data_IF_461669750791
#
_entry.id   IF_461669750791
#
_cell.length_a   1.000
_cell.length_b   1.000
_cell.length_c   1.000
_cell.angle_alpha   90.00
_cell.angle_beta   90.00
_cell.angle_gamma   90.00
#
_symmetry.space_group_name_H-M   'P 1'
#
loop_
_entity.id
_entity.type
_entity.pdbx_description
1 polymer ?
#
# COMPACT_ATOMS: atom_id res chain seq x y z
N UNK A 1 -13.23 -5.90 -22.53
CA UNK A 1 -13.45 -6.58 -21.16
C UNK A 1 -12.91 -6.12 -20.09
N UNK A 2 -13.76 -6.35 -19.10
CA UNK A 2 -13.50 -5.80 -17.21
C UNK A 2 -12.48 -6.12 -16.47
N UNK A 3 -11.47 -5.25 -16.64
CA UNK A 3 -10.19 -5.11 -15.68
C UNK A 3 -10.68 -5.25 -14.14
N UNK A 4 -9.22 -6.02 -14.19
CA UNK A 4 -9.19 -6.46 -12.53
C UNK A 4 -8.06 -5.88 -11.55
N UNK A 5 -8.32 -5.29 -10.67
CA UNK A 5 -7.14 -5.03 -9.62
C UNK A 5 -7.24 -6.34 -8.39
N UNK A 6 -6.27 -6.59 -7.87
CA UNK A 6 -6.00 -7.06 -6.43
C UNK A 6 -5.14 -5.89 -5.47
N UNK A 7 -5.81 -6.27 -4.43
CA UNK A 7 -5.42 -5.26 -3.27
C UNK A 7 -5.64 -5.80 -2.21
N UNK A 8 -4.16 -5.73 -1.60
CA UNK A 8 -3.87 -6.58 0.00
C UNK A 8 -4.48 -5.32 0.45
N UNK A 9 -4.64 -5.95 1.96
CA UNK A 9 -5.88 -5.02 2.67
C UNK A 9 -6.73 -4.23 2.17
N UNK A 10 -7.49 -4.65 0.79
CA UNK A 10 -8.21 -3.47 0.54
C UNK A 10 -9.46 -3.39 1.23
N UNK A 11 -9.37 -3.86 2.23
CA UNK A 11 -10.93 -3.67 3.59
C UNK A 11 -11.01 -2.70 4.30
N UNK A 12 -10.01 -2.14 4.76
CA UNK A 12 -10.16 -0.80 5.72
C UNK A 12 -8.98 0.06 4.72
N UNK A 13 -9.18 1.48 6.21
CA UNK A 13 -7.83 2.32 5.94
C UNK A 13 -8.34 2.98 4.11
N UNK A 14 -6.81 2.88 4.36
CA UNK A 14 -6.05 3.50 3.15
C UNK A 14 -6.36 2.34 1.90
N UNK A 15 -6.30 0.98 2.17
CA UNK A 15 -6.63 0.36 1.42
C UNK A 15 -7.97 0.27 0.79
N UNK A 16 -9.06 0.41 1.75
CA UNK A 16 -10.38 0.72 1.31
C UNK A 16 -10.38 2.03 0.22
N UNK A 17 -10.21 2.70 0.46
CA UNK A 17 -10.03 4.22 -0.07
C UNK A 17 -9.88 3.48 -1.85
N UNK A 18 -8.68 2.97 -1.48
CA UNK A 18 -8.21 2.48 -3.25
C UNK A 18 -9.31 1.39 -3.64
N UNK A 19 -9.62 0.53 -2.64
CA UNK A 19 -11.04 -0.25 -3.62
C UNK A 19 -11.83 0.91 -3.81
N UNK A 20 -12.49 1.24 -3.56
CA UNK A 20 -13.57 2.56 -4.12
C UNK A 20 -12.89 3.23 -5.08
N UNK A 21 -11.58 3.87 -5.14
CA UNK A 21 -11.19 4.51 -6.36
C UNK A 21 -11.30 3.60 -7.56
N UNK A 22 -10.82 2.11 -7.55
CA UNK A 22 -10.61 1.11 -8.58
C UNK A 22 -12.55 0.95 -8.80
N UNK A 23 -13.19 0.66 -7.81
CA UNK A 23 -14.85 0.98 -8.29
C UNK A 23 -15.16 1.54 -8.99
N UNK A 24 -15.18 2.92 -8.61
CA UNK A 24 -15.24 4.68 -9.13
C UNK A 24 -14.77 3.82 -10.97
N UNK A 25 -14.03 3.79 -10.96
CA UNK A 25 -12.81 2.90 -12.54
C UNK A 25 -13.29 2.37 -12.85
N UNK A 26 -14.16 1.66 -12.64
CA UNK A 26 -15.24 0.34 -13.45
C UNK A 26 -14.44 -1.10 -13.17
N UNK A 27 -13.00 -1.06 -12.41
CA UNK A 27 -12.62 -2.24 -12.52
C UNK A 27 -13.42 -3.35 -11.18
N UNK A 28 -12.97 -4.63 -11.28
CA UNK A 28 -13.59 -5.51 -10.24
C UNK A 28 -12.41 -6.00 -9.25
N UNK A 29 -12.45 -5.71 -8.39
CA UNK A 29 -11.24 -5.37 -7.03
C UNK A 29 -11.17 -6.71 -6.37
N UNK A 30 -9.92 -7.39 -6.22
CA UNK A 30 -9.89 -9.14 -5.54
C UNK A 30 -9.13 -8.29 -4.51
N UNK A 31 -10.17 -8.57 -2.74
CA UNK A 31 -9.43 -8.18 -2.20
C UNK A 31 -8.69 -9.33 -1.58
N UNK A 32 -7.29 -9.51 -0.83
CA UNK A 32 -7.16 -10.03 0.42
C UNK A 32 -6.76 -9.41 1.63
N UNK A 33 -7.30 -9.68 2.75
CA UNK A 33 -7.51 -9.68 4.10
C UNK A 33 -7.33 -10.75 5.08
N UNK A 34 -6.98 -10.55 6.01
CA UNK A 34 -7.15 -11.60 7.10
C UNK A 34 -8.75 -11.72 7.79
N UNK A 35 -9.63 -10.56 7.71
CA UNK A 35 -11.18 -10.69 8.07
C UNK A 35 -11.77 -9.88 6.87
N UNK A 36 -12.70 -10.32 6.66
CA UNK A 36 -13.99 -10.01 5.70
C UNK A 36 -14.66 -8.31 6.26
N UNK A 37 -14.24 -8.09 7.52
CA UNK A 37 -14.68 -6.99 8.11
C UNK A 37 -14.77 -5.94 7.02
N UNK A 38 -15.62 -5.23 7.02
CA UNK A 38 -16.39 -3.69 6.32
C UNK A 38 -16.37 -4.02 4.77
N UNK A 39 -15.61 -5.35 4.06
CA UNK A 39 -16.16 -5.72 2.71
C UNK A 39 -17.55 -5.67 2.13
N UNK A 40 -18.17 -6.11 3.16
CA UNK A 40 -19.73 -6.51 3.23
C UNK A 40 -20.53 -5.19 2.57
N UNK A 41 -19.48 -3.87 3.23
CA UNK A 41 -20.41 -3.07 2.68
C UNK A 41 -19.89 -2.14 1.19
N UNK A 42 -19.13 -2.68 0.48
CA UNK A 42 -18.46 -2.71 -0.74
C UNK A 42 -19.41 -3.23 -1.90
N UNK A 43 -19.59 -3.08 -3.25
CA UNK A 43 -19.88 -3.50 -4.18
C UNK A 43 -19.37 -4.45 -4.24
N UNK A 44 -21.17 -5.81 -4.12
CA UNK A 44 -20.90 -6.72 -4.04
C UNK A 44 -20.95 -7.56 -4.95
N UNK A 45 -21.33 -7.14 -6.43
CA UNK A 45 -20.79 -7.80 -8.19
C UNK A 45 -19.58 -7.47 -8.30
N UNK A 46 -18.70 -6.69 -7.75
CA UNK A 46 -17.40 -5.89 -8.22
C UNK A 46 -16.14 -6.71 -7.02
N UNK A 47 -16.88 -6.49 -6.25
CA UNK A 47 -15.32 -7.20 -5.03
C UNK A 47 -15.68 -8.72 -4.53
N UNK A 48 -14.49 -9.18 -4.58
CA UNK A 48 -14.52 -10.36 -4.09
C UNK A 48 -13.07 -10.46 -3.11
N UNK A 49 -13.47 -11.10 -1.87
CA UNK A 49 -12.95 -11.22 -0.78
C UNK A 49 -12.44 -12.55 -0.98
N UNK A 50 -10.91 -12.41 -0.62
CA UNK A 50 -9.94 -13.60 -0.10
C UNK A 50 -9.72 -13.91 1.32
N UNK A 51 -9.69 -14.37 2.32
CA UNK A 51 -9.17 -14.15 3.22
C UNK A 51 -7.81 -14.57 3.15
N UNK A 52 -6.51 -14.19 4.26
CA UNK A 52 -5.40 -14.34 3.74
C UNK A 52 -4.64 -13.58 4.49
N UNK A 53 -3.07 -14.31 4.79
CA UNK A 53 -2.24 -13.78 5.65
C UNK A 53 -1.20 -12.96 4.49
N UNK A 54 -0.39 -12.03 4.26
CA UNK A 54 0.11 -11.59 3.90
C UNK A 54 1.61 -12.06 3.51
N UNK A 55 1.88 -12.92 4.39
CA UNK A 55 3.11 -13.34 4.72
C UNK A 55 3.10 -14.93 3.92
N UNK A 56 2.16 -15.24 3.67
CA UNK A 56 1.86 -16.91 3.08
C UNK A 56 1.95 -16.81 1.38
N UNK A 57 3.54 -16.98 1.11
CA UNK A 57 3.23 -16.54 -0.46
C UNK A 57 2.43 -17.41 -1.14
N UNK A 58 2.00 -18.65 -1.43
CA UNK A 58 0.83 -19.46 -2.08
C UNK A 58 -0.62 -18.58 -1.97
N UNK A 59 -0.91 -17.83 -0.85
CA UNK A 59 -2.18 -17.34 -0.85
C UNK A 59 -1.75 -16.17 -1.56
N UNK A 60 -1.07 -15.72 -2.40
CA UNK A 60 -0.53 -14.57 -3.45
C UNK A 60 -1.18 -15.24 -4.84
N UNK A 61 -0.54 -16.39 -4.68
CA UNK A 61 -0.80 -16.96 -6.22
C UNK A 61 -2.62 -17.28 -6.39
N UNK A 62 -3.06 -17.22 -5.13
CA UNK A 62 -4.40 -17.98 -5.37
C UNK A 62 -5.30 -16.56 -5.31
N UNK A 63 -5.12 -15.53 -4.96
CA UNK A 63 -5.66 -13.92 -5.21
C UNK A 63 -4.80 -13.70 -6.65
N UNK A 64 -4.08 -13.81 -7.73
CA UNK A 64 -3.90 -13.72 -8.77
C UNK A 64 -4.69 -14.86 -9.70
N UNK A 65 -4.79 -16.12 -9.61
CA UNK A 65 -5.85 -17.00 -9.89
C UNK A 65 -7.24 -16.23 -9.53
N UNK A 66 -7.90 -16.02 -8.68
CA UNK A 66 -9.22 -15.41 -8.71
C UNK A 66 -9.40 -14.17 -9.51
N UNK A 67 -8.62 -13.26 -9.87
CA UNK A 67 -8.51 -12.26 -10.62
C UNK A 67 -8.52 -12.52 -11.73
N UNK A 68 -8.34 -13.83 -12.35
CA UNK A 68 -8.10 -14.04 -13.94
C UNK A 68 -9.60 -14.96 -14.11
N UNK A 69 -10.08 -15.48 -12.61
CA UNK A 69 -11.56 -16.43 -12.87
C UNK A 69 -12.35 -15.78 -13.50
N UNK A 70 -12.15 -14.33 -12.25
CA UNK A 70 -13.05 -13.30 -12.46
C UNK A 70 -13.57 -12.47 -13.72
N UNK A 71 -12.28 -12.22 -14.40
CA UNK A 71 -12.31 -10.97 -15.20
C UNK A 71 -11.64 -11.30 -17.01
N UNK A 72 -10.57 -12.73 -17.06
CA UNK A 72 -9.70 -13.21 -17.43
C UNK A 72 -8.25 -12.41 -17.38
N UNK A 73 -8.03 -11.37 -17.00
CA UNK A 73 -7.21 -11.17 -16.51
C UNK A 73 -6.68 -10.37 -15.24
N UNK A 74 -4.90 -10.26 -15.39
CA UNK A 74 -5.01 -9.75 -14.02
C UNK A 74 -4.07 -8.24 -14.47
N UNK A 75 -5.15 -6.72 -14.24
CA UNK A 75 -4.73 -5.59 -14.96
C UNK A 75 -3.44 -4.85 -13.75
N UNK A 76 -3.85 -4.95 -12.75
CA UNK A 76 -3.19 -4.18 -11.60
C UNK A 76 -2.87 -4.95 -10.63
N UNK A 77 -2.15 -4.73 -9.54
CA UNK A 77 -1.42 -5.20 -8.14
C UNK A 77 -1.55 -4.03 -7.47
N UNK A 78 -1.77 -4.43 -6.27
CA UNK A 78 -2.00 -3.09 -4.73
C UNK A 78 -1.08 -3.77 -3.58
N UNK A 79 0.08 -3.03 -3.40
CA UNK A 79 0.42 -4.22 -2.52
C UNK A 79 0.36 -2.79 -0.95
N UNK A 80 -0.55 -3.09 -0.59
CA UNK A 80 -1.39 -1.93 0.41
C UNK A 80 -0.91 -2.55 1.73
N UNK A 81 -1.04 -3.49 2.39
CA UNK A 81 -1.44 -4.10 3.73
C UNK A 81 -0.16 -3.83 4.60
N UNK A 82 0.06 -3.69 5.31
CA UNK A 82 0.82 -2.91 6.07
C UNK A 82 0.65 -2.67 7.61
N UNK A 83 1.59 -2.46 8.54
CA UNK A 83 1.70 -1.89 9.98
C UNK A 83 2.54 -0.87 10.51
N UNK A 84 2.25 -0.08 10.61
CA UNK A 84 2.93 1.03 11.19
C UNK A 84 3.10 0.64 13.06
N UNK A 85 3.96 1.13 13.55
CA UNK A 85 4.91 0.54 15.14
C UNK A 85 5.80 1.58 15.25
N UNK A 86 5.92 2.06 16.54
CA UNK A 86 6.82 2.84 17.16
C UNK A 86 7.50 2.06 17.91
N UNK A 87 9.46 1.94 18.53
CA UNK A 87 9.66 1.45 19.48
C UNK A 87 11.15 1.75 18.85
N UNK A 88 11.43 2.38 20.70
CA UNK A 88 12.81 2.19 20.65
C UNK A 88 13.99 1.49 20.38
N UNK A 89 15.41 1.55 19.82
CA UNK A 89 16.01 0.51 19.20
C UNK A 89 16.79 -0.99 20.23
N UNK A 90 16.49 -0.56 21.35
CA UNK A 90 16.91 -1.22 22.50
C UNK A 90 15.46 -2.08 22.93
N UNK A 91 14.62 -1.75 22.46
CA UNK A 91 13.46 -2.55 23.48
C UNK A 91 13.29 -3.36 21.94
N UNK A 92 13.43 -3.29 20.78
CA UNK A 92 13.35 -4.25 19.21
C UNK A 92 13.67 -5.43 19.81
N UNK A 93 12.38 -6.63 19.88
CA UNK A 93 12.44 -8.02 20.06
C UNK A 93 12.56 -8.44 18.40
N UNK A 94 13.16 -10.16 17.94
CA UNK A 94 13.01 -10.52 17.33
C UNK A 94 11.82 -10.62 16.68
N UNK A 95 10.64 -10.83 17.51
CA UNK A 95 9.06 -11.07 16.81
C UNK A 95 8.47 -9.75 16.35
N UNK A 96 9.19 -8.90 16.95
CA UNK A 96 8.42 -7.36 16.72
C UNK A 96 9.14 -6.78 15.15
N UNK A 97 10.79 -7.37 15.22
CA UNK A 97 11.33 -7.74 13.54
C UNK A 97 11.15 -8.39 12.71
N UNK A 98 10.47 -9.24 12.85
CA UNK A 98 9.62 -10.44 12.17
C UNK A 98 8.26 -10.00 11.76
N UNK A 99 7.83 -9.51 12.54
CA UNK A 99 6.28 -9.21 12.24
C UNK A 99 6.44 -7.71 10.79
N UNK A 100 7.33 -6.99 11.50
CA UNK A 100 7.23 -5.56 10.41
C UNK A 100 7.42 -6.12 9.23
N UNK A 101 9.16 -6.59 9.03
CA UNK A 101 9.75 -7.08 8.08
C UNK A 101 8.44 -8.61 7.41
N UNK A 102 7.94 -9.28 7.72
CA UNK A 102 7.20 -10.30 7.55
C UNK A 102 6.08 -9.71 6.76
N UNK A 103 5.73 -8.73 7.22
CA UNK A 103 3.99 -8.10 6.65
C UNK A 103 4.52 -7.07 5.69
N UNK A 104 5.08 -5.53 6.12
CA UNK A 104 5.47 -4.56 5.46
C UNK A 104 6.14 -4.55 4.00
N UNK A 105 7.35 -5.37 4.07
CA UNK A 105 8.47 -5.92 2.92
C UNK A 105 8.15 -7.49 2.53
N UNK A 106 8.22 -8.65 2.95
CA UNK A 106 8.13 -9.75 2.60
C UNK A 106 7.12 -10.23 1.83
N UNK A 107 5.66 -9.56 2.60
CA UNK A 107 4.34 -9.10 1.90
C UNK A 107 4.17 -8.96 0.75
N UNK A 108 4.95 -7.79 0.13
CA UNK A 108 4.90 -6.91 -0.80
C UNK A 108 6.00 -8.12 -1.89
N UNK A 109 7.00 -8.11 -1.34
CA UNK A 109 7.68 -8.88 -2.44
C UNK A 109 7.12 -10.21 -3.01
N UNK A 110 6.30 -10.94 -1.87
CA UNK A 110 5.45 -11.88 -2.30
C UNK A 110 4.17 -11.75 -3.61
N UNK A 111 3.79 -10.77 -3.05
CA UNK A 111 2.29 -9.68 -3.78
C UNK A 111 3.49 -9.50 -5.42
N UNK A 112 4.71 -8.39 -5.57
CA UNK A 112 5.23 -8.60 -6.67
C UNK A 112 5.47 -9.98 -7.49
N UNK A 113 5.79 -10.85 -6.75
CA UNK A 113 6.24 -12.07 -7.48
C UNK A 113 4.99 -12.61 -8.04
N UNK A 114 3.68 -12.84 -7.47
CA UNK A 114 2.90 -13.39 -8.40
C UNK A 114 1.58 -12.95 -9.38
N UNK A 115 2.35 -11.00 -8.46
CA UNK A 115 1.43 -10.34 -9.66
C UNK A 115 2.48 -10.61 -11.16
N UNK A 116 4.18 -10.42 -11.34
CA UNK A 116 4.63 -10.73 -12.42
C UNK A 116 4.95 -11.83 -13.03
N UNK A 117 4.17 -13.21 -12.27
CA UNK A 117 3.63 -14.29 -12.92
C UNK A 117 2.83 -14.44 -13.86
N UNK A 118 1.79 -13.44 -13.06
CA UNK A 118 -0.03 -13.99 -14.20
C UNK A 118 -0.17 -12.64 -15.18
N UNK A 119 0.63 -11.75 -14.44
CA UNK A 119 -0.06 -10.56 -15.30
C UNK A 119 0.26 -10.18 -16.50
N UNK A 120 -0.69 -9.96 -17.99
CA UNK A 120 -0.24 -9.62 -18.52
C UNK A 120 -0.04 -8.35 -19.43
N UNK A 121 1.08 -8.23 -20.65
CA UNK A 121 2.01 -7.03 -21.00
C UNK A 121 0.89 -5.71 -20.83
N UNK A 122 1.56 -4.59 -20.40
CA UNK A 122 0.84 -3.29 -19.51
C UNK A 122 0.20 -3.16 -18.35
N UNK A 123 0.54 -4.35 -17.85
CA UNK A 123 0.09 -4.21 -16.04
C UNK A 123 0.65 -3.34 -15.24
N UNK A 124 0.22 -3.45 -14.04
CA UNK A 124 0.86 -2.15 -13.49
C UNK A 124 0.91 -3.16 -11.59
N UNK A 125 1.84 -2.88 -11.17
CA UNK A 125 2.11 -2.89 -9.94
C UNK A 125 2.45 -1.91 -9.14
N UNK A 126 1.77 -1.75 -8.13
CA UNK A 126 1.84 -0.51 -7.09
C UNK A 126 2.02 -0.76 -5.45
N UNK A 127 3.12 -0.30 -5.13
CA UNK A 127 3.19 -0.54 -3.76
C UNK A 127 3.20 0.29 -2.58
N UNK A 128 2.16 0.56 -1.87
CA UNK A 128 1.98 1.34 -0.76
C UNK A 128 3.05 1.41 -0.06
N UNK A 129 4.35 2.39 -0.36
CA UNK A 129 5.32 2.75 0.62
C UNK A 129 4.72 3.99 1.60
N UNK A 130 6.04 4.86 2.20
CA UNK A 130 5.34 6.18 2.68
C UNK A 130 6.61 7.04 2.79
N UNK A 131 6.33 8.33 3.24
CA UNK A 131 7.56 9.29 3.09
C UNK A 131 8.41 8.56 4.42
N UNK A 132 8.07 8.12 5.22
CA UNK A 132 9.00 7.07 5.67
C UNK A 132 10.04 6.20 5.06
N UNK A 133 10.09 5.79 4.18
CA UNK A 133 10.79 4.72 2.73
C UNK A 133 11.95 6.01 2.21
N UNK A 134 11.69 7.29 2.64
CA UNK A 134 12.67 8.46 2.14
C UNK A 134 13.19 9.16 3.21
N UNK A 135 12.55 9.26 4.34
CA UNK A 135 13.56 9.79 5.20
C UNK A 135 13.16 8.88 6.76
N UNK A 136 14.07 9.29 7.60
CA UNK A 136 13.95 8.40 9.00
C UNK A 136 13.27 9.40 9.89
N UNK A 137 12.96 8.98 11.42
CA UNK A 137 12.02 9.10 12.17
C UNK A 137 12.43 8.45 13.26
N UNK A 138 12.43 9.21 14.30
CA UNK A 138 12.79 8.34 16.11
C UNK A 138 12.08 7.45 16.36
N UNK A 139 12.82 6.67 17.08
CA UNK A 139 12.03 4.98 17.17
C UNK A 139 10.78 4.22 16.00
N UNK A 140 11.35 4.67 15.16
CA UNK A 140 10.31 4.69 13.67
C UNK A 140 11.59 3.51 12.58
N UNK A 141 12.60 2.83 13.28
CA UNK A 141 13.41 2.40 12.60
C UNK A 141 12.99 1.17 11.97
N UNK A 142 12.40 0.39 12.17
CA UNK A 142 12.02 -0.80 11.35
C UNK A 142 10.94 -0.44 10.22
N UNK A 143 10.19 -0.10 11.23
CA UNK A 143 9.15 0.60 9.73
C UNK A 143 9.82 1.11 8.74
N UNK A 144 10.75 1.98 8.89
CA UNK A 144 11.45 2.74 7.86
C UNK A 144 12.32 1.84 6.92
N UNK A 145 12.95 0.99 7.53
CA UNK A 145 13.58 -0.05 6.99
C UNK A 145 12.81 -0.67 5.61
N UNK A 146 11.68 -1.37 6.34
CA UNK A 146 10.56 -1.96 5.49
C UNK A 146 10.18 -1.07 4.29
N UNK A 147 10.08 0.42 4.44
CA UNK A 147 10.14 1.34 3.34
C UNK A 147 10.65 1.63 2.67
N UNK A 148 11.86 1.61 2.73
CA UNK A 148 13.12 2.05 1.98
C UNK A 148 13.09 0.46 1.36
N UNK A 149 13.33 -0.53 1.67
CA UNK A 149 12.99 -1.34 1.37
C UNK A 149 12.17 -1.77 0.11
N UNK A 150 10.74 -1.45 0.35
CA UNK A 150 10.20 -1.10 -0.29
C UNK A 150 9.95 -0.30 -1.47
N UNK A 151 10.88 0.60 -1.46
CA UNK A 151 11.52 1.55 -2.27
C UNK A 151 12.33 1.31 -3.44
N UNK A 152 13.54 0.21 -2.52
CA UNK A 152 14.39 0.10 -3.51
C UNK A 152 13.69 -1.29 -4.43
N UNK A 153 12.84 -2.37 -3.97
CA UNK A 153 12.17 -3.35 -3.98
C UNK A 153 11.52 -3.02 -6.10
N UNK A 154 10.75 -1.61 -5.48
CA UNK A 154 9.96 -0.90 -6.97
C UNK A 154 10.73 -0.64 -7.91
N UNK A 155 12.16 0.16 -7.61
CA UNK A 155 12.96 0.42 -8.63
C UNK A 155 13.69 -0.84 -9.34
N UNK A 156 13.71 -1.82 -8.20
CA UNK A 156 14.99 -3.11 -8.89
C UNK A 156 13.83 -3.47 -10.01
N UNK A 157 12.05 -3.95 -9.60
CA UNK A 157 11.31 -4.86 -10.16
C UNK A 157 11.25 -3.89 -11.58
N UNK A 158 11.10 -2.85 -10.90
CA UNK A 158 10.54 -1.86 -12.66
C UNK A 158 11.52 -1.92 -13.54
N UNK A 159 12.98 -1.99 -13.61
CA UNK A 159 13.99 -2.33 -14.56
C UNK A 159 13.98 -3.73 -15.14
N UNK A 160 13.29 -4.82 -13.93
CA UNK A 160 13.22 -6.31 -14.91
C UNK A 160 11.96 -6.91 -15.15
N UNK A 161 11.09 -6.01 -14.92
CA UNK A 161 10.03 -6.54 -15.68
C UNK A 161 9.04 -5.21 -16.44
N UNK A 162 9.84 -4.20 -16.37
CA UNK A 162 9.78 -3.49 -17.94
C UNK A 162 9.89 -3.68 -19.37
N UNK A 163 10.73 -5.33 -19.31
CA UNK A 163 11.23 -5.61 -20.24
C UNK A 163 9.67 -6.83 -21.23
N UNK A 164 8.87 -6.80 -20.02
CA UNK A 164 8.09 -7.73 -19.88
C UNK A 164 6.82 -6.53 -20.47
N UNK A 165 6.69 -5.20 -20.35
CA UNK A 165 5.80 -4.28 -20.27
C UNK A 165 5.04 -4.41 -19.21
N UNK A 166 5.44 -5.15 -17.70
CA UNK A 166 4.80 -4.39 -16.77
C UNK A 166 5.34 -3.38 -16.20
N UNK A 167 4.59 -2.15 -15.39
CA UNK A 167 5.58 -0.84 -14.51
C UNK A 167 5.15 -1.36 -12.73
N UNK A 168 5.98 -0.87 -12.33
CA UNK A 168 6.35 -1.26 -11.00
C UNK A 168 6.43 0.35 -10.65
N UNK A 169 5.62 0.96 -9.42
CA UNK A 169 5.69 2.73 -8.92
C UNK A 169 5.50 2.08 -7.36
N UNK A 170 6.08 2.75 -6.25
CA UNK A 170 5.23 2.87 -5.05
C UNK A 170 4.86 4.12 -5.00
N UNK A 171 3.49 4.65 -4.14
CA UNK A 171 3.09 5.94 -3.51
C UNK A 171 3.81 6.09 -1.89
N UNK A 172 3.81 7.13 -1.96
CA UNK A 172 4.89 7.47 -0.53
C UNK A 172 3.89 8.41 0.16
N UNK A 173 2.48 7.80 1.07
CA UNK A 173 1.78 8.75 1.69
C UNK A 173 2.44 9.46 3.12
N UNK A 174 2.07 10.18 3.26
CA UNK A 174 2.20 10.76 4.86
C UNK A 174 1.45 10.53 5.83
N UNK A 175 1.32 11.07 7.07
CA UNK A 175 0.29 10.78 7.87
C UNK A 175 -1.39 10.89 7.11
N UNK A 176 -1.69 9.58 7.32
CA UNK A 176 -3.63 9.63 6.27
C UNK A 176 -4.27 9.39 7.83
N UNK A 177 -5.12 9.93 7.99
CA UNK A 177 -5.80 9.92 9.44
C UNK A 177 -7.27 8.42 8.98
N UNK A 178 -6.56 7.36 9.19
CA UNK A 178 -6.93 6.02 9.53
C UNK A 178 -7.05 5.84 10.87
N UNK A 179 -7.82 4.76 11.19
CA UNK A 179 -8.32 4.22 12.24
C UNK A 179 -7.01 3.12 13.16
N UNK A 180 -6.26 2.68 11.85
CA UNK A 180 -5.06 2.23 12.23
C UNK A 180 -3.93 3.06 12.41
N UNK A 181 -4.03 4.15 11.81
CA UNK A 181 -2.91 5.28 12.22
C UNK A 181 -3.10 6.01 13.69
N UNK A 182 -4.55 5.98 13.93
CA UNK A 182 -4.60 6.53 15.13
C UNK A 182 -4.72 5.21 16.53
N UNK A 183 -4.66 4.41 16.10
CA UNK A 183 -4.47 3.45 17.18
C UNK A 183 -2.79 3.43 17.24
N UNK A 184 -2.50 3.32 16.97
CA UNK A 184 -0.67 2.67 16.41
C UNK A 184 -0.60 4.35 16.92
N UNK A 185 -0.68 5.67 16.73
CA UNK A 185 -0.29 6.97 17.75
C UNK A 185 -0.81 6.81 18.90
N UNK A 186 -1.82 5.78 19.47
CA UNK A 186 -2.18 6.06 20.67
C UNK A 186 -0.87 4.86 21.46
N UNK A 187 0.08 4.17 20.95
CA UNK A 187 0.92 3.31 21.25
C UNK A 187 2.13 4.19 22.73
N UNK A 188 2.67 3.61 23.49
CA UNK A 188 3.63 4.67 24.11
C UNK A 188 4.70 4.86 23.67
N UNK A 189 5.58 4.53 22.75
CA UNK A 189 6.36 4.91 22.20
C UNK A 189 6.11 6.33 21.04
N UNK A 190 4.31 5.89 20.36
CA UNK A 190 4.41 6.74 19.41
C UNK A 190 4.93 8.73 19.19
N UNK A 191 5.12 9.34 18.49
CA UNK A 191 5.34 10.39 18.45
C UNK A 191 3.74 11.73 19.59
N UNK A 192 3.10 10.70 19.31
CA UNK A 192 1.23 11.29 19.77
C UNK A 192 1.58 11.76 21.04
N UNK A 193 2.68 10.87 21.56
CA UNK A 193 2.11 10.80 23.37
C UNK A 193 1.40 10.89 24.34
N UNK A 194 0.17 9.91 23.74
CA UNK A 194 -1.29 9.83 24.25
C UNK A 194 -2.52 10.78 23.45
N UNK A 195 -2.04 11.95 22.56
CA UNK A 195 -2.81 12.56 22.26
C UNK A 195 -2.89 12.99 20.60
N UNK A 196 -3.13 11.68 19.69
CA UNK A 196 -2.92 11.75 18.25
C UNK A 196 -3.57 13.11 17.63
N UNK A 197 -4.79 13.64 18.20
CA UNK A 197 -5.51 14.59 17.04
C UNK A 197 -4.69 15.75 17.83
N UNK A 198 -4.24 15.77 18.47
CA UNK A 198 -3.54 17.20 19.06
C UNK A 198 -1.76 17.36 17.60
N UNK A 199 -1.27 16.29 18.12
CA UNK A 199 -0.19 15.71 17.11
C UNK A 199 -0.17 15.78 15.46
N UNK A 200 -1.73 15.41 15.18
CA UNK A 200 -1.84 15.67 13.40
C UNK A 200 -1.84 17.20 13.23
N UNK A 201 -2.79 17.91 14.31
CA UNK A 201 -2.86 19.03 14.41
C UNK A 201 -1.19 20.21 14.16
N UNK A 202 -0.85 19.61 14.67
CA UNK A 202 0.70 20.22 14.99
C UNK A 202 1.47 20.02 13.70
N UNK A 203 1.40 18.73 13.69
CA UNK A 203 2.34 18.23 12.44
C UNK A 203 2.31 18.80 11.21
N UNK A 204 0.62 18.94 11.02
CA UNK A 204 0.57 19.95 9.87
C UNK A 204 1.02 21.21 9.39
N UNK A 205 0.28 21.80 10.62
CA UNK A 205 0.88 23.41 10.97
C UNK A 205 2.21 23.66 10.71
N UNK A 206 2.85 22.66 11.42
CA UNK A 206 4.32 22.49 10.98
C UNK A 206 4.89 22.20 9.30
N UNK A 207 4.50 21.44 8.92
CA UNK A 207 5.21 20.63 7.22
C UNK A 207 4.44 20.68 6.07
N UNK A 208 2.76 20.79 6.36
CA UNK A 208 2.07 20.96 5.26
C UNK A 208 1.81 22.15 4.62
N UNK A 209 2.97 22.56 3.01
CA UNK A 209 2.66 23.13 2.01
C UNK A 209 1.58 24.40 1.58
N UNK A 210 0.29 23.00 1.67
CA UNK A 210 -1.12 23.81 1.40
C UNK A 210 -2.16 23.31 2.65
N UNK A 211 -1.52 23.26 3.78
CA UNK A 211 -2.56 23.46 4.77
C UNK A 211 -3.62 22.49 5.09
N UNK A 212 -3.02 21.21 4.16
CA UNK A 212 -3.76 20.05 4.84
C UNK A 212 -2.97 18.39 4.63
N UNK A 213 -3.16 17.84 5.04
CA UNK A 213 -2.89 16.13 5.12
C UNK A 213 -3.54 15.48 4.08
N UNK A 214 -3.00 14.83 3.75
CA UNK A 214 -4.07 13.58 2.20
C UNK A 214 -4.96 12.67 3.23
N UNK A 215 -5.86 12.28 2.03
CA UNK A 215 -6.89 11.04 2.44
C UNK A 215 -6.43 10.05 2.04
N UNK A 216 -7.42 9.29 2.09
CA UNK A 216 -6.97 8.12 1.49
C UNK A 216 -7.68 8.23 0.26
N UNK A 217 -8.32 8.86 -0.48
CA UNK A 217 -8.99 8.90 -1.72
C UNK A 217 -7.54 9.71 -2.47
N UNK A 218 -6.86 10.19 -2.13
CA UNK A 218 -6.11 10.89 -2.64
C UNK A 218 -4.77 10.00 -3.75
N UNK A 219 -4.55 8.72 -2.30
CA UNK A 219 -3.81 7.59 -2.78
C UNK A 219 -4.66 6.69 -3.56
N UNK A 220 -5.79 6.50 -3.88
CA UNK A 220 -6.90 5.63 -4.59
C UNK A 220 -6.22 5.92 -6.23
N UNK A 221 -6.85 7.60 -6.00
CA UNK A 221 -6.89 7.92 -7.41
C UNK A 221 -5.42 7.89 -7.98
N UNK A 222 -4.62 7.99 -7.41
CA UNK A 222 -3.05 8.11 -7.98
C UNK A 222 -2.26 7.05 -8.57
N UNK A 223 -3.13 6.01 -7.26
CA UNK A 223 -3.02 4.37 -8.06
C UNK A 223 -3.81 4.03 -8.94
N UNK A 224 -4.86 4.25 -9.32
CA UNK A 224 -5.71 4.21 -10.40
C UNK A 224 -5.53 4.72 -12.07
N UNK A 225 -4.63 6.31 -11.80
CA UNK A 225 -3.56 6.72 -12.44
C UNK A 225 -2.56 6.22 -12.89
N UNK A 226 -1.67 5.36 -11.80
CA UNK A 226 -0.58 4.54 -12.03
C UNK A 226 -1.05 2.98 -12.81
N UNK A 227 -2.26 2.35 -12.51
CA UNK A 227 -2.84 1.36 -13.25
C UNK A 227 -3.01 1.68 -14.60
N UNK A 228 -3.45 2.55 -15.27
CA UNK A 228 -3.70 2.84 -16.16
C UNK A 228 -2.82 2.98 -17.28
N UNK A 229 -3.12 2.22 -18.89
CA UNK A 229 -2.15 1.94 -19.67
C UNK A 229 -1.80 2.89 -20.46
N UNK A 230 -2.31 4.04 -20.47
CA UNK A 230 -2.35 5.54 -21.16
C UNK A 230 -0.98 5.90 -20.75
N UNK A 231 -1.15 5.43 -18.95
CA UNK A 231 0.53 6.29 -18.32
C UNK A 231 1.94 5.59 -18.47
N UNK A 232 2.32 4.56 -19.45
CA UNK A 232 3.07 3.94 -19.98
C UNK A 232 4.88 4.24 -19.92
N UNK A 233 4.76 5.42 -19.46
CA UNK A 233 6.23 6.23 -19.10
C UNK A 233 6.04 6.54 -17.49
N UNK A 234 5.44 5.83 -16.87
CA UNK A 234 5.77 6.01 -15.74
C UNK A 234 6.27 4.39 -14.53
N UNK A 235 7.44 4.61 -14.26
CA UNK A 235 7.79 3.66 -13.93
C UNK A 235 9.17 3.50 -13.16
N UNK A 236 9.29 2.92 -12.13
CA UNK A 236 10.07 3.11 -11.28
C UNK A 236 10.08 3.94 -10.04
N UNK A 237 8.91 4.95 -9.69
CA UNK A 237 9.07 6.17 -9.67
C UNK A 237 8.55 5.68 -7.68
N UNK A 238 8.54 6.30 -7.06
CA UNK A 238 8.18 6.39 -5.41
C UNK A 238 7.54 8.28 -5.53
N UNK A 239 6.70 8.21 -5.42
CA UNK A 239 5.65 9.22 -5.77
C UNK A 239 4.99 9.83 -4.18
N UNK A 240 5.27 10.95 -3.65
CA UNK A 240 4.56 11.29 -3.01
C UNK A 240 3.10 11.82 -2.99
N UNK A 241 2.90 11.24 -1.78
CA UNK A 241 1.23 12.00 -1.42
C UNK A 241 1.38 12.53 0.15
N UNK A 242 1.54 13.79 0.04
CA UNK A 242 1.79 14.11 0.96
C UNK A 242 1.83 16.01 1.40
N UNK A 243 1.32 16.65 0.52
CA UNK A 243 0.94 18.05 0.79
C UNK A 243 2.27 18.83 1.05
N UNK A 244 3.23 18.21 0.11
CA UNK A 244 4.29 19.28 0.10
C UNK A 244 5.02 18.84 1.38
N UNK A 245 5.09 18.29 2.08
CA UNK A 245 5.59 17.66 3.81
C UNK A 245 6.63 17.39 3.52
N UNK A 246 7.56 17.10 1.90
CA UNK A 246 8.92 16.34 1.79
C UNK A 246 9.03 16.79 0.82
N UNK A 247 8.97 17.95 0.03
CA UNK A 247 9.70 17.82 -1.88
C UNK A 247 10.55 17.35 -2.24
N UNK A 248 10.70 16.68 -3.33
CA UNK A 248 11.96 16.37 -3.64
C UNK A 248 11.96 16.44 -5.17
#
# INVERSE_FOLDING_TARGET
MTRSVVITGGNRGIGRSITESFLDAGYTVIVGARSSQDVEMLDPERVIFHAMDVRDEPAHVALAKKAIAATGQLNAWVNNAGISAWRPIDEISEDFFDELMGINLKGAFWGCKAAAAYMPKGGAIINISSVAGKRGSAKNSMYCATKFGMNGLTQSLAKELGQQGIRVNALCPVLIKTEGLMEALMTDHAPANGDPESFLLNFLAANSAIGTLPEGKDVGDMAVYLAAAENRAVTGQCINIDCGVFPQ
#
